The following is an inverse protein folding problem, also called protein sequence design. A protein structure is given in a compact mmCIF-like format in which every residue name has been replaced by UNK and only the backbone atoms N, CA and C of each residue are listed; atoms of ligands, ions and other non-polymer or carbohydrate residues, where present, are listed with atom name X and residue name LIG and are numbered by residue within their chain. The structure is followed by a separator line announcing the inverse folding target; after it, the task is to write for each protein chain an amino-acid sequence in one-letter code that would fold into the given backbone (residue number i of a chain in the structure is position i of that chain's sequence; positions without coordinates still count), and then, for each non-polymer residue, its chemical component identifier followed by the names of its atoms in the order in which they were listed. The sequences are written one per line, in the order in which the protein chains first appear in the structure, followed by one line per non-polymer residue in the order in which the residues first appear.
data_IF_576999200323
#
_entry.id   IF_576999200323
#
_cell.length_a   1.000
_cell.length_b   1.000
_cell.length_c   1.000
_cell.angle_alpha   90.00
_cell.angle_beta   90.00
_cell.angle_gamma   90.00
#
_symmetry.space_group_name_H-M   'P 1'
#
loop_
_entity.id
_entity.type
_entity.pdbx_description
1 polymer ?
#
# COMPACT_ATOMS: atom_id res chain seq x y z
N UNK A 1 7.05 15.53 -18.28
CA UNK A 1 6.69 15.52 -16.88
C UNK A 1 7.33 14.39 -16.10
N UNK A 2 7.98 14.96 -15.56
CA UNK A 2 8.90 14.22 -15.03
C UNK A 2 8.46 13.16 -13.61
N UNK A 3 8.37 12.24 -13.24
CA UNK A 3 8.17 10.90 -12.42
C UNK A 3 8.61 11.37 -10.98
N UNK A 4 7.89 11.66 -10.15
CA UNK A 4 8.60 11.85 -9.19
C UNK A 4 9.56 11.44 -8.19
N UNK A 5 10.41 11.63 -7.28
CA UNK A 5 12.06 11.66 -7.25
C UNK A 5 11.45 10.69 -6.02
N UNK A 6 12.42 9.55 -6.25
CA UNK A 6 12.24 8.14 -4.77
C UNK A 6 12.92 9.51 -3.66
N UNK A 7 12.28 8.99 -2.47
CA UNK A 7 13.05 9.27 -1.60
C UNK A 7 13.03 8.77 -0.53
N UNK A 8 13.95 8.30 -0.21
CA UNK A 8 14.81 7.37 0.68
C UNK A 8 14.28 7.68 2.34
N UNK A 9 13.60 7.40 2.99
CA UNK A 9 13.87 7.74 4.74
C UNK A 9 14.55 6.68 5.31
N UNK A 10 15.16 6.51 6.32
CA UNK A 10 15.91 6.11 6.94
C UNK A 10 15.10 5.35 8.39
N UNK A 11 15.50 4.21 8.52
CA UNK A 11 14.66 3.60 9.84
C UNK A 11 14.81 4.33 11.07
N UNK A 12 13.37 3.72 12.22
CA UNK A 12 13.55 4.50 13.27
C UNK A 12 13.39 3.27 14.50
N UNK A 13 13.96 2.05 14.50
CA UNK A 13 14.21 1.52 15.46
C UNK A 13 13.14 0.03 15.54
N UNK A 14 12.06 0.58 14.70
CA UNK A 14 10.85 -0.55 15.10
C UNK A 14 10.90 -1.28 14.38
N UNK A 15 11.04 -2.40 14.64
CA UNK A 15 12.13 -3.61 13.09
C UNK A 15 11.00 -3.96 12.26
N UNK A 16 11.57 -3.97 11.06
CA UNK A 16 11.26 -3.46 9.90
C UNK A 16 10.58 -3.44 8.71
N UNK A 17 9.46 -4.03 9.61
CA UNK A 17 7.70 -3.88 9.35
C UNK A 17 7.06 -2.68 9.70
N UNK A 18 7.12 -2.74 10.87
CA UNK A 18 6.43 -1.30 11.66
C UNK A 18 7.12 -0.36 10.80
N UNK A 19 8.23 -0.45 10.77
CA UNK A 19 9.01 0.99 10.07
C UNK A 19 8.39 1.32 8.88
N UNK A 20 8.23 0.47 7.75
CA UNK A 20 7.82 0.41 6.45
C UNK A 20 6.47 0.76 6.96
N UNK A 21 5.56 0.46 7.76
CA UNK A 21 4.11 0.93 7.81
C UNK A 21 4.53 2.89 8.17
N UNK A 22 5.09 2.67 9.04
CA UNK A 22 4.89 4.63 9.90
C UNK A 22 5.52 5.24 8.66
N UNK A 23 6.28 4.79 7.51
CA UNK A 23 7.05 5.24 6.65
C UNK A 23 5.76 5.85 5.65
N UNK A 24 4.93 4.43 5.49
CA UNK A 24 4.17 4.98 4.06
C UNK A 24 3.00 5.66 4.49
N UNK A 25 2.71 5.39 6.27
CA UNK A 25 1.54 6.62 6.47
C UNK A 25 1.86 8.49 6.91
N UNK A 26 3.43 8.52 6.54
CA UNK A 26 3.98 9.95 6.52
C UNK A 26 3.92 9.98 5.27
N UNK A 27 3.56 9.40 3.93
CA UNK A 27 3.89 9.70 3.00
C UNK A 27 3.29 11.17 2.36
N UNK A 28 2.61 11.38 3.19
CA UNK A 28 1.92 13.14 2.68
C UNK A 28 2.87 13.88 2.93
N UNK A 29 3.88 14.26 3.93
CA UNK A 29 5.11 15.19 4.40
C UNK A 29 5.89 14.81 3.17
N UNK A 30 5.85 13.73 2.62
CA UNK A 30 7.20 13.38 1.68
C UNK A 30 7.05 14.24 0.18
N UNK A 31 5.79 14.04 -0.11
CA UNK A 31 5.42 14.17 -1.06
C UNK A 31 3.82 14.90 -1.61
N UNK A 32 4.09 16.41 -2.13
CA UNK A 32 2.95 17.34 -2.18
C UNK A 32 2.00 16.74 -3.71
N UNK A 33 2.05 15.81 -3.76
CA UNK A 33 1.08 15.04 -5.23
C UNK A 33 -0.15 14.53 -4.29
N UNK A 34 -1.31 14.92 -5.69
CA UNK A 34 -2.91 14.11 -5.15
C UNK A 34 -2.63 13.09 -4.58
N UNK A 35 -1.87 12.23 -5.31
CA UNK A 35 -1.77 10.65 -5.11
C UNK A 35 -0.37 9.91 -4.87
N UNK A 36 -0.48 9.13 -3.96
CA UNK A 36 0.74 8.46 -3.22
C UNK A 36 0.43 6.86 -3.75
N UNK A 37 1.41 6.21 -4.62
CA UNK A 37 1.58 4.90 -4.61
C UNK A 37 2.33 4.17 -4.12
N UNK A 38 1.57 3.57 -2.73
CA UNK A 38 2.56 2.74 -2.08
C UNK A 38 2.61 0.89 -2.46
N UNK A 39 4.40 0.50 -2.17
CA UNK A 39 4.80 -0.92 -2.81
C UNK A 39 5.31 -1.24 -1.83
N UNK A 40 5.62 -2.59 -1.53
CA UNK A 40 6.56 -3.31 -1.08
C UNK A 40 8.06 -3.38 -2.05
N UNK A 41 9.54 -3.29 -0.96
CA UNK A 41 10.45 -3.29 -1.72
C UNK A 41 10.45 -4.52 -2.75
N UNK A 42 9.91 -5.87 -2.27
CA UNK A 42 10.56 -6.87 -3.28
C UNK A 42 8.80 -6.61 -4.63
N UNK A 43 8.63 -5.76 -4.84
CA UNK A 43 7.18 -5.20 -5.80
C UNK A 43 8.19 -5.53 -7.04
N UNK A 44 7.91 -6.48 -8.23
CA UNK A 44 8.72 -6.00 -9.14
C UNK A 44 7.38 -5.53 -10.22
N UNK A 45 7.82 -4.06 -11.16
CA UNK A 45 6.94 -4.09 -12.35
C UNK A 45 7.35 -5.03 -14.01
N UNK A 46 7.07 -5.67 -13.93
CA UNK A 46 7.36 -6.24 -14.98
C UNK A 46 6.60 -5.66 -16.31
N UNK A 47 5.96 -4.63 -16.48
CA UNK A 47 5.56 -3.78 -17.22
C UNK A 47 5.67 -1.84 -16.73
N UNK A 48 5.77 -1.06 -18.09
CA UNK A 48 6.07 0.29 -17.65
C UNK A 48 4.79 0.81 -16.52
N UNK A 49 4.99 1.31 -15.51
CA UNK A 49 4.08 2.35 -14.94
C UNK A 49 3.49 3.27 -15.64
N UNK A 50 2.23 3.45 -15.96
CA UNK A 50 1.77 4.53 -16.92
C UNK A 50 0.47 5.01 -16.14
N UNK A 51 0.20 6.31 -16.70
CA UNK A 51 -1.22 6.54 -15.63
C UNK A 51 -2.38 5.92 -15.47
N UNK A 52 -2.46 5.63 -17.14
CA UNK A 52 -3.28 4.30 -17.72
C UNK A 52 -3.15 3.18 -17.23
N UNK A 53 -2.28 2.74 -16.57
CA UNK A 53 -1.86 1.37 -15.75
C UNK A 53 -2.23 1.60 -14.16
N UNK A 54 -2.56 2.99 -13.46
CA UNK A 54 -2.75 3.23 -12.14
C UNK A 54 -3.91 3.35 -12.14
N UNK A 55 -4.82 4.07 -13.17
CA UNK A 55 -6.34 4.90 -13.00
C UNK A 55 -6.69 4.39 -13.88
N UNK A 56 -7.85 4.31 -13.51
CA UNK A 56 -9.14 4.21 -14.75
C UNK A 56 -9.71 5.08 -15.59
N UNK A 57 -10.47 5.00 -16.25
CA UNK A 57 -10.98 6.63 -17.05
C UNK A 57 -11.62 7.16 -16.25
N UNK A 58 -12.19 6.97 -14.79
CA UNK A 58 -13.24 7.93 -14.36
C UNK A 58 -12.07 8.76 -13.41
N UNK A 59 -11.12 8.48 -13.58
CA UNK A 59 -9.60 8.74 -12.66
C UNK A 59 -9.54 7.84 -11.44
N UNK A 60 -10.20 7.13 -11.51
CA UNK A 60 -9.87 6.10 -9.70
C UNK A 60 -9.19 5.46 -9.73
N UNK A 61 -8.64 5.19 -8.53
CA UNK A 61 -6.91 4.41 -8.77
C UNK A 61 -7.01 2.68 -9.43
N UNK A 62 -6.59 2.08 -9.99
CA UNK A 62 -6.49 0.80 -10.01
C UNK A 62 -5.16 0.36 -9.99
N UNK A 63 -4.98 -1.02 -9.94
CA UNK A 63 -4.23 -1.56 -9.64
C UNK A 63 -4.10 -2.87 -10.31
N UNK A 64 -2.92 -3.45 -11.60
CA UNK A 64 -2.82 -4.65 -12.44
C UNK A 64 -1.55 -5.20 -12.48
N UNK A 65 -2.16 -6.29 -11.23
CA UNK A 65 -1.45 -7.18 -10.61
C UNK A 65 -1.38 -8.16 -11.14
N UNK A 66 -0.54 -9.32 -10.76
CA UNK A 66 -0.19 -10.80 -11.38
C UNK A 66 0.39 -11.24 -9.81
N UNK A 67 -0.68 -11.86 -8.80
CA UNK A 67 0.18 -12.92 -7.88
C UNK A 67 1.03 -13.67 -8.30
N UNK A 68 2.02 -14.48 -7.90
CA UNK A 68 2.43 -15.54 -8.14
C UNK A 68 1.90 -16.30 -7.16
N UNK A 69 2.45 -17.26 -7.83
CA UNK A 69 1.54 -18.55 -7.81
C UNK A 69 1.78 -19.16 -6.18
N UNK A 70 0.94 -19.21 -5.43
CA UNK A 70 1.46 -19.26 -3.72
C UNK A 70 0.87 -20.76 -3.28
N UNK A 71 1.86 -21.02 -2.83
CA UNK A 71 1.76 -23.03 -2.50
C UNK A 71 0.39 -23.23 -1.43
N UNK A 72 -0.14 -24.49 -1.92
CA UNK A 72 -1.33 -24.91 -0.97
C UNK A 72 -0.80 -24.92 0.86
N UNK A 73 -1.55 -24.16 1.65
CA UNK A 73 -1.17 -24.26 2.68
C UNK A 73 -0.08 -23.21 3.28
N UNK A 74 0.09 -21.98 2.75
CA UNK A 74 0.95 -21.26 2.74
C UNK A 74 0.07 -19.89 3.53
N UNK A 75 0.56 -19.23 4.21
CA UNK A 75 0.22 -18.36 4.90
C UNK A 75 -1.03 -17.65 4.42
N UNK A 76 -0.31 -16.77 3.58
CA UNK A 76 -1.37 -16.19 2.08
C UNK A 76 -2.61 -17.02 1.27
N UNK A 77 -2.45 -18.05 1.39
CA UNK A 77 -3.78 -19.39 1.29
C UNK A 77 -4.91 -18.96 2.28
N UNK A 78 -4.09 -19.17 3.79
CA UNK A 78 -4.82 -18.88 4.63
C UNK A 78 -6.11 -17.51 4.83
N UNK A 79 -5.02 -16.68 4.91
CA UNK A 79 -5.14 -15.33 5.21
C UNK A 79 -6.41 -14.78 3.78
N UNK A 80 -6.14 -14.94 2.48
CA UNK A 80 -7.36 -15.06 1.91
C UNK A 80 -8.33 -15.30 2.14
N UNK A 81 -8.71 -16.59 2.06
CA UNK A 81 -9.77 -17.85 2.89
C UNK A 81 -10.71 -16.52 3.51
N UNK A 82 -9.90 -16.45 5.09
CA UNK A 82 -10.60 -15.28 5.77
C UNK A 82 -11.02 -14.10 5.19
N UNK A 83 -9.88 -13.26 4.62
CA UNK A 83 -10.80 -12.25 4.06
C UNK A 83 -12.09 -12.03 3.13
N UNK A 84 -11.98 -13.52 2.30
CA UNK A 84 -13.51 -13.67 1.54
C UNK A 84 -14.49 -13.86 2.46
N UNK A 85 -14.11 -14.91 2.95
CA UNK A 85 -15.23 -15.29 4.07
C UNK A 85 -15.67 -14.14 5.28
N UNK A 86 -15.09 -12.96 5.41
CA UNK A 86 -15.19 -11.68 6.22
C UNK A 86 -15.96 -10.40 5.37
N UNK A 87 -15.85 -10.34 4.06
CA UNK A 87 -16.03 -9.61 3.30
C UNK A 87 -17.15 -9.64 2.22
N UNK A 88 -17.20 -11.45 1.73
CA UNK A 88 -18.28 -11.68 1.07
C UNK A 88 -18.22 -11.06 -0.23
N UNK A 89 -16.74 -10.91 -0.87
CA UNK A 89 -16.21 -10.48 -1.67
C UNK A 89 -14.71 -11.29 -2.48
N UNK A 90 -14.48 -12.12 -3.52
CA UNK A 90 -13.12 -12.60 -4.46
C UNK A 90 -12.05 -11.54 -3.80
N UNK A 91 -11.04 -12.25 -2.98
CA UNK A 91 -10.17 -11.12 -3.18
C UNK A 91 -8.88 -11.10 -4.33
N UNK A 92 -9.24 -9.93 -4.82
CA UNK A 92 -8.56 -9.42 -5.96
C UNK A 92 -6.80 -9.31 -5.83
N UNK A 93 -6.40 -9.10 -4.54
CA UNK A 93 -5.02 -8.71 -4.29
C UNK A 93 -3.96 -9.46 -2.71
N UNK A 94 -3.44 -10.60 -2.95
CA UNK A 94 -2.55 -10.83 -1.56
C UNK A 94 -1.34 -10.05 -1.69
N UNK A 95 -1.37 -9.47 -0.36
CA UNK A 95 -0.48 -8.64 -0.30
C UNK A 95 0.41 -8.48 1.04
N UNK A 96 1.33 -8.18 1.87
CA UNK A 96 1.25 -8.34 3.27
C UNK A 96 0.79 -6.98 3.56
N UNK A 97 0.83 -6.18 3.21
CA UNK A 97 -0.49 -5.15 3.71
C UNK A 97 -1.27 -4.82 1.57
N UNK A 98 -2.61 -4.43 1.60
CA UNK A 98 -3.24 -4.18 0.37
C UNK A 98 -2.22 -3.46 -0.60
N UNK A 99 -0.95 -3.72 -0.64
CA UNK A 99 0.16 -2.94 -1.60
C UNK A 99 0.05 -4.07 -3.19
N UNK A 100 0.97 -3.22 -4.32
CA UNK A 100 0.79 -1.73 -4.21
C UNK A 100 -0.85 -1.29 -3.87
N UNK A 101 -0.97 -0.18 -3.23
CA UNK A 101 -2.18 0.70 -3.00
C UNK A 101 -1.65 2.06 -3.59
N UNK A 102 -2.75 2.80 -4.39
CA UNK A 102 -2.78 4.12 -5.10
C UNK A 102 -3.97 5.07 -4.06
N UNK A 103 -3.58 5.56 -2.81
CA UNK A 103 -4.49 6.78 -2.60
C UNK A 103 -4.25 8.34 -2.74
N UNK A 104 -5.24 8.72 -2.30
CA UNK A 104 -5.50 10.02 -2.56
C UNK A 104 -4.88 10.44 -1.26
N UNK A 105 -3.52 11.58 -1.33
CA UNK A 105 -2.28 12.08 -0.23
C UNK A 105 -2.93 12.66 1.15
N UNK A 106 -4.36 13.25 0.90
CA UNK A 106 -5.04 14.19 2.16
C UNK A 106 -5.43 12.91 3.01
N UNK A 107 -6.09 11.50 2.47
CA UNK A 107 -6.53 10.09 3.35
C UNK A 107 -5.74 10.07 4.22
N UNK A 108 -4.21 10.14 4.03
CA UNK A 108 -3.20 9.35 4.91
C UNK A 108 -3.02 10.24 5.96
N UNK A 109 -3.36 11.53 6.40
CA UNK A 109 -3.68 12.24 7.28
C UNK A 109 -4.83 11.69 8.33
N UNK A 110 -5.10 11.64 7.79
CA UNK A 110 -6.93 10.92 8.58
C UNK A 110 -6.44 9.46 9.22
N UNK A 111 -5.77 8.21 8.09
CA UNK A 111 -5.58 7.49 8.12
C UNK A 111 -4.77 7.16 9.56
N UNK A 112 -3.57 8.01 9.55
CA UNK A 112 -2.68 8.24 10.29
C UNK A 112 -3.39 8.53 12.13
N UNK A 113 -4.43 9.68 12.04
CA UNK A 113 -5.44 10.17 12.85
C UNK A 113 -5.77 8.83 13.83
N UNK A 114 -7.01 7.92 13.32
CA UNK A 114 -7.55 7.03 13.39
C UNK A 114 -6.10 5.88 13.97
N UNK A 115 -5.37 5.76 13.81
CA UNK A 115 -4.23 4.82 13.96
C UNK A 115 -3.98 4.67 15.54
N UNK A 116 -3.99 6.70 15.63
CA UNK A 116 -3.28 7.39 16.49
C UNK A 116 -4.49 6.76 17.92
N UNK A 117 -5.78 7.68 17.53
CA UNK A 117 -6.61 7.00 18.29
C UNK A 117 -6.50 5.55 18.90
N UNK A 118 -6.62 4.95 17.96
CA UNK A 118 -6.65 3.43 18.17
C UNK A 118 -6.01 2.84 19.51
N UNK A 119 -4.97 3.05 19.20
CA UNK A 119 -3.46 2.90 19.92
C UNK A 119 -2.74 3.40 21.10
N UNK A 120 -3.52 5.22 21.23
CA UNK A 120 -2.65 5.76 22.37
C UNK A 120 -1.22 6.08 22.06
N UNK A 121 -0.99 6.22 20.82
CA UNK A 121 0.50 6.20 20.48
C UNK A 121 0.81 7.18 19.31
N UNK A 122 1.43 8.20 19.43
CA UNK A 122 1.50 9.23 18.34
C UNK A 122 2.41 8.60 17.01
N UNK A 123 1.96 8.50 15.59
CA UNK A 123 3.10 8.09 14.72
C UNK A 123 3.50 9.06 13.82
N UNK A 124 4.28 10.06 14.67
CA UNK A 124 4.95 11.12 14.26
C UNK A 124 6.44 10.76 13.40
#
# INVERSE_FOLDING_TARGET
RGLGRLEFVPPTGLGPWKEGQRMRLAADRLAATEFVGLVDADTLFVTPVTTAALFDAAGRPRIRGRLADHPAGSFWWGAAVSTQFLLGVDEVARCMAYFPVVVRTEHLAGLRRVLEELHGERLD
#
